data_IF_051848061979
#
_entry.id   IF_051848061979
#
_cell.length_a   1.000
_cell.length_b   1.000
_cell.length_c   1.000
_cell.angle_alpha   90.00
_cell.angle_beta   90.00
_cell.angle_gamma   90.00
#
_symmetry.space_group_name_H-M   'P 1'
#
loop_
_entity.id
_entity.type
_entity.pdbx_description
1 polymer ?
#
# COMPACT_ATOMS: atom_id res chain seq x y z
N UNK A 1 -2.62 -8.63 -11.40
CA UNK A 1 -1.22 -8.30 -10.80
C UNK A 1 -0.25 -9.48 -11.85
N UNK A 2 -0.89 -10.34 -12.28
CA UNK A 2 0.08 -11.58 -13.11
C UNK A 2 -0.62 -11.40 -14.11
N UNK A 3 -1.87 -10.90 -14.81
CA UNK A 3 -2.21 -10.28 -16.03
C UNK A 3 -1.35 -9.10 -16.12
N UNK A 4 -0.96 -7.97 -15.42
CA UNK A 4 -0.30 -7.13 -15.66
C UNK A 4 1.43 -6.97 -15.18
N UNK A 5 1.58 -8.19 -15.98
CA UNK A 5 2.85 -8.56 -15.26
C UNK A 5 3.41 -8.33 -14.26
N UNK A 6 3.56 -7.76 -13.33
CA UNK A 6 3.78 -7.73 -12.12
C UNK A 6 3.94 -8.71 -11.27
N UNK A 7 3.50 -9.80 -11.56
CA UNK A 7 4.13 -11.13 -10.66
C UNK A 7 3.95 -11.82 -11.58
N UNK A 8 4.67 -13.48 -11.02
CA UNK A 8 4.31 -14.81 -12.00
C UNK A 8 3.31 -15.23 -11.27
N UNK A 9 2.73 -16.17 -12.09
CA UNK A 9 2.23 -17.52 -11.01
C UNK A 9 2.96 -18.23 -10.02
N UNK A 10 3.63 -18.80 -10.45
CA UNK A 10 4.88 -19.35 -9.59
C UNK A 10 5.41 -18.28 -8.17
N UNK A 11 5.64 -17.12 -8.48
CA UNK A 11 6.35 -16.29 -7.57
C UNK A 11 4.67 -15.95 -6.59
N UNK A 12 3.60 -16.09 -6.65
CA UNK A 12 2.02 -16.38 -6.15
C UNK A 12 2.03 -17.36 -5.15
N UNK A 13 2.23 -18.91 -5.84
CA UNK A 13 2.20 -20.32 -5.67
C UNK A 13 3.49 -20.55 -4.72
N UNK A 14 4.70 -19.55 -4.59
CA UNK A 14 5.65 -20.34 -3.83
C UNK A 14 5.21 -18.82 -1.94
N UNK A 15 4.53 -18.44 -2.58
CA UNK A 15 4.21 -17.52 -1.08
C UNK A 15 3.48 -18.33 0.09
N UNK A 16 4.25 -18.39 1.35
CA UNK A 16 3.77 -19.09 2.50
C UNK A 16 2.65 -18.37 2.83
N UNK A 17 1.17 -18.36 3.11
CA UNK A 17 0.06 -17.87 3.43
C UNK A 17 -0.22 -18.72 4.63
N UNK A 18 -0.05 -19.67 4.75
CA UNK A 18 0.11 -20.45 5.85
C UNK A 18 -0.41 -22.26 4.98
N UNK A 19 -0.43 -22.97 6.07
CA UNK A 19 -0.55 -24.74 5.32
C UNK A 19 -1.96 -25.11 6.03
N UNK A 20 -2.80 -23.87 7.63
CA UNK A 20 -3.98 -24.47 8.01
C UNK A 20 -5.40 -23.69 7.37
N UNK A 21 -6.31 -23.99 6.60
CA UNK A 21 -7.22 -23.86 6.19
C UNK A 21 -8.40 -23.36 6.82
N UNK A 22 -8.17 -23.70 8.54
CA UNK A 22 -9.01 -23.43 9.64
C UNK A 22 -8.49 -22.38 10.26
N UNK A 23 -7.68 -22.08 10.08
CA UNK A 23 -6.47 -20.69 11.41
C UNK A 23 -5.96 -19.91 10.59
N UNK A 24 -6.13 -18.92 10.56
CA UNK A 24 -5.38 -17.97 9.81
C UNK A 24 -4.07 -17.34 10.63
N UNK A 25 -2.83 -17.67 10.54
CA UNK A 25 -1.44 -16.86 10.67
C UNK A 25 -1.35 -15.51 9.81
N UNK A 26 -1.97 -14.46 10.96
CA UNK A 26 -1.84 -13.38 10.50
C UNK A 26 -0.34 -13.04 10.14
N UNK A 27 0.64 -13.17 10.67
CA UNK A 27 2.13 -12.90 10.94
C UNK A 27 2.63 -13.37 9.20
N UNK A 28 2.32 -14.54 9.09
CA UNK A 28 3.01 -15.32 8.34
C UNK A 28 2.27 -14.11 6.81
N UNK A 29 0.66 -14.50 6.99
CA UNK A 29 0.22 -13.56 5.91
C UNK A 29 0.71 -12.43 5.33
N UNK A 30 0.95 -11.72 6.77
CA UNK A 30 1.59 -9.96 6.44
C UNK A 30 2.57 -10.15 5.74
N UNK A 31 3.98 -10.97 6.58
CA UNK A 31 5.17 -11.33 5.98
C UNK A 31 5.44 -11.51 4.44
N UNK A 32 4.59 -12.70 3.85
CA UNK A 32 4.33 -13.13 3.01
C UNK A 32 3.48 -12.26 1.68
N UNK A 33 2.51 -11.30 1.87
CA UNK A 33 2.34 -10.70 1.15
C UNK A 33 3.26 -9.29 0.92
N UNK A 34 3.65 -8.70 2.09
CA UNK A 34 4.56 -7.58 1.66
C UNK A 34 6.28 -8.02 0.69
N UNK A 35 6.56 -9.32 1.24
CA UNK A 35 7.34 -9.61 0.04
C UNK A 35 7.04 -9.89 -1.37
N UNK A 36 5.60 -10.45 -1.66
CA UNK A 36 5.31 -10.16 -2.90
C UNK A 36 4.94 -9.28 -3.58
N UNK A 37 4.48 -8.23 -3.01
CA UNK A 37 4.18 -6.71 -2.91
C UNK A 37 5.34 -5.97 -3.53
N UNK A 38 6.37 -6.18 -2.67
CA UNK A 38 8.06 -5.75 -2.84
C UNK A 38 8.46 -5.92 -4.01
N UNK A 39 8.38 -6.96 -4.58
CA UNK A 39 8.52 -7.77 -5.96
C UNK A 39 8.06 -6.92 -7.33
N UNK A 40 6.79 -6.93 -7.01
CA UNK A 40 5.70 -6.44 -7.94
C UNK A 40 6.35 -5.08 -7.98
N UNK A 41 6.31 -4.07 -7.46
CA UNK A 41 6.61 -2.88 -6.84
C UNK A 41 8.14 -2.64 -7.73
N UNK A 42 9.06 -3.67 -7.56
CA UNK A 42 10.39 -3.79 -8.05
C UNK A 42 10.32 -3.95 -9.67
N UNK A 43 9.44 -4.42 -10.18
CA UNK A 43 8.84 -4.53 -11.28
C UNK A 43 8.12 -3.59 -12.10
N UNK A 44 7.53 -3.58 -11.39
CA UNK A 44 6.42 -2.09 -11.67
C UNK A 44 7.60 -0.99 -12.25
N UNK A 45 8.38 -0.71 -11.16
CA UNK A 45 9.40 0.28 -11.32
C UNK A 45 10.69 0.11 -12.53
N UNK A 46 10.48 -1.18 -13.31
CA UNK A 46 11.75 -1.23 -13.91
C UNK A 46 10.76 -1.22 -15.05
N UNK A 47 9.52 -1.72 -15.12
CA UNK A 47 8.24 -1.66 -16.43
C UNK A 47 8.19 -0.25 -16.75
N UNK A 48 8.45 0.83 -16.01
CA UNK A 48 8.22 2.13 -16.23
C UNK A 48 6.81 2.71 -15.90
N UNK A 49 6.13 2.23 -15.36
CA UNK A 49 4.67 2.05 -14.61
C UNK A 49 5.13 3.61 -14.30
N UNK A 50 5.71 3.74 -13.22
CA UNK A 50 5.97 5.10 -12.27
C UNK A 50 5.84 6.26 -13.08
N UNK A 51 6.23 6.30 -14.41
CA UNK A 51 6.65 7.29 -15.74
C UNK A 51 5.12 7.31 -16.17
N UNK A 52 3.91 6.13 -16.27
CA UNK A 52 3.22 6.43 -16.53
C UNK A 52 2.28 7.26 -16.61
N UNK A 53 0.84 8.08 -17.52
CA UNK A 53 0.63 8.92 -16.96
C UNK A 53 -0.67 8.91 -16.45
N UNK A 54 -1.56 7.33 -16.37
CA UNK A 54 -2.46 6.82 -15.17
C UNK A 54 -2.11 6.99 -13.68
N UNK A 55 -0.77 6.59 -13.34
CA UNK A 55 0.11 6.81 -12.20
C UNK A 55 0.11 8.04 -11.56
N UNK A 56 0.52 8.60 -12.63
CA UNK A 56 0.77 9.96 -12.09
C UNK A 56 -0.54 10.68 -11.90
N UNK A 57 -1.19 10.77 -12.91
CA UNK A 57 -2.91 11.07 -12.39
C UNK A 57 -3.32 10.81 -11.21
N UNK A 58 -3.58 9.89 -10.94
CA UNK A 58 -3.13 9.22 -9.44
C UNK A 58 -2.60 10.08 -8.15
N UNK A 59 -2.04 9.86 -8.34
CA UNK A 59 -1.07 10.56 -7.41
C UNK A 59 -1.65 12.17 -7.39
N UNK A 60 -1.48 12.58 -8.39
CA UNK A 60 -1.89 13.90 -8.59
C UNK A 60 -3.66 14.73 -7.71
N UNK A 61 -4.50 13.46 -7.77
CA UNK A 61 -5.99 13.10 -7.87
C UNK A 61 -5.94 13.00 -6.18
N UNK A 62 -4.91 12.10 -5.76
CA UNK A 62 -4.92 11.77 -4.25
C UNK A 62 -4.50 12.48 -2.98
N UNK A 63 -3.36 13.32 -3.78
CA UNK A 63 -2.47 14.25 -2.82
C UNK A 63 -2.88 14.49 -1.49
N UNK A 64 -3.65 14.59 -1.85
CA UNK A 64 -4.33 15.64 -0.37
C UNK A 64 -4.34 14.92 0.47
N UNK A 65 -4.75 13.27 0.68
CA UNK A 65 -4.09 12.63 1.38
C UNK A 65 -3.19 11.55 1.51
N UNK A 66 -2.90 11.05 0.32
CA UNK A 66 -1.76 9.82 -0.11
C UNK A 66 -0.44 10.13 0.43
N UNK A 67 -0.07 11.20 0.32
CA UNK A 67 1.61 11.69 0.19
C UNK A 67 1.48 11.65 2.01
N UNK A 68 0.47 12.22 2.98
CA UNK A 68 0.49 11.60 4.44
C UNK A 68 0.34 10.50 5.01
N UNK A 69 -0.12 9.54 3.89
CA UNK A 69 -0.30 8.29 4.16
C UNK A 69 0.70 7.49 3.75
N UNK A 70 1.73 7.71 2.68
CA UNK A 70 2.57 7.40 2.48
C UNK A 70 3.86 7.15 3.55
N UNK A 71 3.76 8.74 3.53
CA UNK A 71 5.24 9.38 4.68
C UNK A 71 4.73 8.57 5.81
N UNK A 72 3.71 8.50 6.52
CA UNK A 72 3.32 7.51 8.15
C UNK A 72 3.69 6.28 7.45
N UNK A 73 3.18 5.87 6.96
CA UNK A 73 3.42 4.18 6.87
C UNK A 73 5.16 4.15 6.86
N UNK A 74 5.74 4.90 5.80
CA UNK A 74 7.35 4.55 5.46
C UNK A 74 8.10 4.81 7.04
N UNK A 75 7.60 5.88 7.45
CA UNK A 75 8.29 6.33 8.85
C UNK A 75 7.67 5.04 9.89
N UNK A 76 6.72 4.74 9.92
CA UNK A 76 6.22 3.60 11.10
C UNK A 76 6.88 2.79 10.74
N UNK A 77 7.17 1.70 9.32
CA UNK A 77 8.30 0.94 9.07
C UNK A 77 10.17 1.14 9.56
N UNK A 78 10.01 2.50 9.70
CA UNK A 78 11.39 2.94 9.91
C UNK A 78 11.88 3.12 11.49
N UNK A 79 11.02 3.01 12.20
CA UNK A 79 10.82 2.40 14.08
C UNK A 79 10.14 1.26 13.70
N UNK A 80 10.16 0.07 13.60
CA UNK A 80 9.57 -1.33 13.42
C UNK A 80 8.39 -1.80 13.77
N UNK A 81 7.18 -0.51 12.93
CA UNK A 81 5.74 -0.77 13.25
C UNK A 81 5.62 0.08 14.27
N UNK A 82 6.27 0.81 15.62
CA UNK A 82 5.94 1.47 16.80
C UNK A 82 4.55 2.27 16.41
N UNK A 83 3.98 2.34 17.66
CA UNK A 83 3.04 3.56 17.09
C UNK A 83 3.75 5.11 17.21
N UNK A 84 2.89 5.66 16.88
CA UNK A 84 3.32 7.16 16.08
C UNK A 84 3.88 7.88 17.60
N UNK A 85 3.38 7.89 18.90
CA UNK A 85 3.66 8.46 20.22
C UNK A 85 5.14 8.04 20.81
N UNK A 86 5.65 6.78 19.98
CA UNK A 86 7.00 6.42 20.34
C UNK A 86 8.29 6.75 19.48
N UNK A 87 7.81 7.13 18.44
CA UNK A 87 8.21 7.77 17.33
C UNK A 87 9.14 9.09 18.33
N UNK A 88 10.73 9.77 17.52
CA UNK A 88 11.19 10.94 17.86
C UNK A 88 10.55 12.19 18.23
N UNK A 89 10.39 13.05 18.72
CA UNK A 89 9.77 14.14 18.98
C UNK A 89 9.61 15.21 17.90
N UNK A 90 10.71 15.36 16.67
CA UNK A 90 9.88 16.18 16.04
C UNK A 90 9.57 15.55 14.95
N UNK A 91 9.35 14.62 13.99
CA UNK A 91 8.74 13.61 13.58
C UNK A 91 7.43 13.34 14.14
N UNK A 92 7.20 12.81 15.52
CA UNK A 92 5.75 12.99 15.96
C UNK A 92 5.07 14.33 16.28
N UNK A 93 5.77 15.42 16.18
CA UNK A 93 5.13 16.38 16.11
C UNK A 93 5.13 17.18 14.99
N UNK A 94 5.42 16.90 13.79
CA UNK A 94 5.55 16.80 12.57
C UNK A 94 5.94 18.13 12.03
N UNK A 95 7.18 18.63 12.75
CA UNK A 95 7.93 19.42 12.37
C UNK A 95 8.53 19.53 11.10
N UNK A 96 8.18 20.91 10.00
CA UNK A 96 8.49 20.52 8.94
C UNK A 96 10.02 20.37 8.39
N UNK A 97 11.03 20.32 9.06
CA UNK A 97 12.67 20.12 8.78
C UNK A 97 12.86 18.85 9.42
N UNK A 98 11.85 18.15 9.84
CA UNK A 98 11.70 16.66 10.46
C UNK A 98 10.80 15.89 9.33
N UNK A 99 9.95 16.58 8.29
CA UNK A 99 9.05 15.76 7.64
C UNK A 99 9.95 15.85 6.68
N UNK A 100 10.92 17.01 5.85
CA UNK A 100 11.47 17.35 4.48
C UNK A 100 12.56 15.92 4.39
N UNK A 101 13.19 15.90 5.56
CA UNK A 101 14.33 15.10 6.51
C UNK A 101 13.87 13.45 6.03
N UNK A 102 13.02 12.87 6.59
CA UNK A 102 12.53 11.89 6.27
C UNK A 102 11.10 12.02 4.84
N UNK A 103 11.18 12.62 4.49
CA UNK A 103 10.77 12.52 2.90
C UNK A 103 11.50 11.96 2.15
N UNK A 104 12.74 12.78 1.98
CA UNK A 104 14.22 12.45 1.21
C UNK A 104 14.53 11.52 1.79
N UNK A 105 14.96 10.71 3.02
CA UNK A 105 15.74 9.43 3.69
C UNK A 105 14.88 8.42 3.08
N UNK A 106 13.54 8.60 3.51
CA UNK A 106 12.13 7.38 2.89
C UNK A 106 11.94 7.42 1.82
N UNK A 107 12.34 7.97 0.52
CA UNK A 107 11.74 8.22 -0.61
C UNK A 107 11.29 7.14 -1.29
N UNK A 108 12.05 5.83 -1.28
CA UNK A 108 11.60 4.80 -1.79
C UNK A 108 10.93 3.68 -1.35
N UNK A 109 10.62 3.85 0.22
CA UNK A 109 9.08 3.08 0.84
C UNK A 109 8.16 4.28 0.48
N UNK A 110 8.36 5.81 0.63
CA UNK A 110 7.16 6.27 -0.16
C UNK A 110 6.69 6.35 -1.27
N UNK A 111 7.24 5.88 -1.97
CA UNK A 111 7.09 5.07 -3.37
C UNK A 111 6.03 4.07 -3.41
N UNK A 112 6.87 3.07 -2.75
CA UNK A 112 6.14 1.72 -2.28
C UNK A 112 4.91 1.84 -1.86
N UNK A 113 4.59 2.51 -1.44
CA UNK A 113 2.69 2.80 -0.52
C UNK A 113 2.19 3.75 -1.43
N UNK A 114 2.38 4.41 -1.89
CA UNK A 114 1.97 4.90 -3.12
C UNK A 114 1.69 4.33 -3.95
N UNK A 115 2.50 3.46 -4.47
CA UNK A 115 2.73 2.47 -5.45
C UNK A 115 1.12 1.00 -5.06
N UNK A 116 1.10 0.92 -3.65
CA UNK A 116 0.42 0.20 -3.02
C UNK A 116 -1.05 0.51 -3.11
N UNK A 117 -1.54 2.21 -2.89
CA UNK A 117 -2.42 2.90 -3.14
C UNK A 117 -3.20 2.78 -4.21
N UNK A 118 -2.32 3.07 -5.24
CA UNK A 118 -2.44 2.86 -6.43
C UNK A 118 -3.18 1.63 -7.30
N UNK A 119 -2.05 0.12 -6.57
CA UNK A 119 -3.12 -1.18 -7.54
C UNK A 119 -4.24 -0.84 -6.29
N UNK A 120 -4.63 -1.06 -5.36
CA UNK A 120 -5.85 -1.17 -4.72
C UNK A 120 -7.01 -0.31 -5.39
N UNK A 121 -6.55 0.87 -5.47
CA UNK A 121 -7.79 1.86 -6.08
C UNK A 121 -8.41 1.16 -7.16
N UNK A 122 -7.18 0.71 -7.84
CA UNK A 122 -7.98 -0.30 -9.62
C UNK A 122 -8.20 -1.11 -9.27
N UNK A 123 -7.79 -2.11 -8.73
CA UNK A 123 -8.76 -3.52 -7.99
C UNK A 123 -10.22 -3.01 -7.22
N UNK A 124 -10.22 -2.10 -6.43
CA UNK A 124 -11.56 -1.99 -6.14
C UNK A 124 -12.23 -1.03 -6.84
N UNK A 125 -11.82 -0.19 -7.66
CA UNK A 125 -12.80 0.52 -8.90
C UNK A 125 -13.47 -0.82 -9.71
N UNK A 126 -12.10 -2.24 -10.45
CA UNK A 126 -12.82 -2.95 -10.78
C UNK A 126 -13.88 -3.71 -10.56
N UNK A 127 -13.78 -4.24 -8.55
CA UNK A 127 -14.44 -5.37 -8.21
C UNK A 127 -15.61 -4.51 -8.09
N UNK A 128 -15.43 -3.08 -7.59
CA UNK A 128 -17.41 -2.40 -7.56
C UNK A 128 -17.74 -2.23 -8.87
N UNK A 129 -17.50 -1.92 -10.02
CA UNK A 129 -17.76 -2.23 -11.61
C UNK A 129 -17.99 -3.46 -11.62
N UNK A 130 -17.93 -4.35 -11.44
CA UNK A 130 -18.75 -5.57 -11.76
C UNK A 130 -19.67 -5.79 -10.53
N UNK A 131 -19.41 -5.45 -9.37
CA UNK A 131 -20.63 -6.09 -8.52
C UNK A 131 -21.87 -4.99 -8.83
N UNK A 132 -21.85 -3.81 -9.41
CA UNK A 132 -23.05 -2.59 -10.08
C UNK A 132 -22.94 -3.41 -11.33
N UNK A 133 -22.50 -4.07 -12.23
CA UNK A 133 -23.19 -4.31 -13.40
C UNK A 133 -23.79 -5.80 -12.95
N UNK A 134 -23.72 -7.04 -11.85
CA UNK A 134 -24.53 -7.26 -11.33
C UNK A 134 -25.92 -7.30 -10.83
N UNK A 135 -25.79 -5.53 -10.24
CA UNK A 135 -26.82 -5.17 -9.57
C UNK A 135 -26.76 -5.08 -8.19
N UNK A 136 -25.70 -5.17 -8.14
CA UNK A 136 -24.89 -5.07 -6.43
C UNK A 136 -24.77 -3.83 -6.14
N UNK A 137 -24.99 -3.44 -5.04
CA UNK A 137 -24.43 -2.12 -4.57
C UNK A 137 -23.49 -2.12 -3.47
N UNK A 138 -22.49 -1.76 -3.32
CA UNK A 138 -21.87 -1.38 -2.25
C UNK A 138 -21.58 -0.68 -1.83
N UNK A 139 -22.06 -0.60 -0.15
CA UNK A 139 -22.21 0.30 0.63
C UNK A 139 -20.98 0.09 1.68
N UNK A 140 -20.23 1.25 1.72
CA UNK A 140 -19.22 1.40 2.32
C UNK A 140 -19.53 1.57 4.13
N UNK A 141 -18.73 0.55 5.05
CA UNK A 141 -19.44 0.48 6.71
C UNK A 141 -18.68 2.04 7.04
N UNK A 142 -19.59 2.56 7.83
CA UNK A 142 -18.77 3.78 8.38
C UNK A 142 -18.49 3.24 9.78
N UNK A 143 -16.88 2.87 10.03
CA UNK A 143 -16.18 2.60 11.24
C UNK A 143 -16.79 3.07 12.59
N UNK A 144 -17.07 2.09 13.17
CA UNK A 144 -17.49 1.73 14.59
C UNK A 144 -16.48 2.27 15.71
N UNK A 145 -15.26 2.74 15.37
CA UNK A 145 -14.37 3.56 15.60
C UNK A 145 -14.98 4.77 16.54
N UNK A 146 -15.94 5.27 16.05
CA UNK A 146 -16.21 6.89 16.46
C UNK A 146 -17.31 6.77 17.38
N UNK A 147 -17.74 5.55 17.83
CA UNK A 147 -18.98 5.52 18.89
C UNK A 147 -17.98 5.92 20.39
#
# INVERSE_FOLDING_TARGET
MIEDELLTKEECDQADFGENEEEIDYEKIYNARFKVLKLAYARAKKNGLMESKAYRTYLEEEKAWLADYALYMAVKDSFDGKSWDQWEEDIRLRKPEAIAAYQEQLSAEIDFYEFLQYLFAGQWAGLKTYANEQGIEIIGDLSLIHI
#
